data_IF_820538099521
#
_entry.id   IF_820538099521
#
_cell.length_a   1.000
_cell.length_b   1.000
_cell.length_c   1.000
_cell.angle_alpha   90.00
_cell.angle_beta   90.00
_cell.angle_gamma   90.00
#
_symmetry.space_group_name_H-M   'P 1'
#
loop_
_entity.id
_entity.type
_entity.pdbx_description
1 polymer ?
#
# COMPACT_ATOMS: atom_id res chain seq x y z
N UNK A 1 -1.13 27.97 -21.73
CA UNK A 1 -1.00 29.19 -20.88
C UNK A 1 0.36 29.52 -20.43
N UNK A 2 0.56 30.55 -21.02
CA UNK A 2 2.17 31.12 -20.90
C UNK A 2 2.08 32.21 -19.63
N UNK A 3 3.08 31.94 -18.54
CA UNK A 3 3.46 32.89 -17.25
C UNK A 3 4.61 33.68 -17.79
N UNK A 4 5.19 35.06 -18.30
CA UNK A 4 6.11 35.90 -17.89
C UNK A 4 6.46 36.29 -16.95
N UNK A 5 7.46 35.90 -16.26
CA UNK A 5 8.22 36.81 -15.43
C UNK A 5 9.90 37.74 -16.04
N UNK A 6 9.41 38.84 -16.01
CA UNK A 6 10.69 39.36 -16.89
C UNK A 6 11.23 40.58 -15.80
N UNK A 7 12.32 40.33 -15.62
CA UNK A 7 13.54 40.98 -15.51
C UNK A 7 13.37 41.91 -15.16
N UNK A 8 14.18 42.39 -13.66
CA UNK A 8 14.42 44.35 -13.16
C UNK A 8 15.84 44.09 -12.25
N UNK A 9 16.77 44.52 -13.19
CA UNK A 9 18.20 45.04 -12.72
C UNK A 9 18.10 45.83 -11.41
N UNK A 10 19.21 45.73 -10.48
CA UNK A 10 19.02 47.26 -9.60
C UNK A 10 20.63 47.14 -9.77
N UNK A 11 21.24 48.22 -9.87
CA UNK A 11 22.82 48.47 -9.73
C UNK A 11 23.15 48.21 -8.66
N UNK A 12 24.22 48.55 -8.03
CA UNK A 12 25.21 48.59 -6.95
C UNK A 12 25.61 49.63 -6.68
N UNK A 13 25.32 50.49 -5.79
CA UNK A 13 26.13 51.60 -5.98
C UNK A 13 27.49 51.30 -4.62
N UNK A 14 28.50 51.48 -5.10
CA UNK A 14 29.67 51.35 -4.28
C UNK A 14 29.96 53.09 -3.65
N UNK A 15 29.63 52.88 -2.04
CA UNK A 15 30.08 53.61 -1.16
C UNK A 15 31.66 53.75 -0.16
N UNK A 16 32.58 54.14 -0.96
CA UNK A 16 33.75 54.53 -0.33
C UNK A 16 33.57 55.48 0.80
N UNK A 17 34.41 54.75 2.50
CA UNK A 17 34.13 55.83 3.42
C UNK A 17 35.33 55.87 3.56
N UNK A 18 36.37 56.62 2.82
CA UNK A 18 37.62 57.04 3.93
C UNK A 18 37.60 57.75 5.03
N UNK A 19 37.64 57.25 6.16
CA UNK A 19 37.75 57.80 7.37
C UNK A 19 39.02 56.90 7.97
N UNK A 20 40.14 56.89 8.05
CA UNK A 20 40.51 56.21 9.17
C UNK A 20 41.89 57.09 9.17
N UNK A 21 42.37 57.90 9.60
CA UNK A 21 43.64 58.93 10.11
C UNK A 21 43.53 58.76 11.29
N UNK A 22 44.59 58.03 12.26
CA UNK A 22 45.32 58.87 13.33
C UNK A 22 44.58 58.30 14.60
N UNK A 23 44.57 57.25 15.49
CA UNK A 23 44.52 56.88 17.01
C UNK A 23 45.91 56.21 17.17
N UNK A 24 46.49 56.46 18.17
CA UNK A 24 47.43 55.75 18.88
C UNK A 24 47.77 55.08 19.71
N UNK A 25 48.13 53.67 20.10
CA UNK A 25 47.65 52.40 20.21
C UNK A 25 48.04 52.92 22.13
N UNK A 26 47.33 52.98 22.84
CA UNK A 26 47.34 53.25 24.52
C UNK A 26 46.90 52.01 25.16
N UNK A 27 47.61 51.44 25.86
CA UNK A 27 48.04 50.72 26.46
C UNK A 27 46.83 49.71 27.61
N UNK A 28 45.59 49.29 26.80
CA UNK A 28 45.06 48.53 27.76
C UNK A 28 44.71 47.16 27.44
N UNK A 29 45.82 46.38 26.67
CA UNK A 29 45.57 45.31 26.05
C UNK A 29 46.05 44.16 27.06
N UNK A 30 46.16 44.17 27.94
CA UNK A 30 47.26 43.17 28.84
C UNK A 30 45.61 42.68 30.08
N UNK A 31 44.91 42.72 29.92
CA UNK A 31 43.31 42.30 31.13
C UNK A 31 42.31 41.60 30.09
N UNK A 32 42.18 41.20 28.92
CA UNK A 32 40.70 40.89 28.35
C UNK A 32 40.92 39.66 27.62
N UNK A 33 42.21 39.25 27.89
CA UNK A 33 42.29 37.79 27.40
C UNK A 33 41.93 36.04 28.31
N UNK A 34 41.39 36.52 29.69
CA UNK A 34 40.79 35.03 30.83
C UNK A 34 39.21 35.30 30.39
N UNK A 35 38.51 36.34 29.75
CA UNK A 35 37.17 36.30 29.87
C UNK A 35 36.68 35.35 28.60
N UNK A 36 37.36 35.36 27.64
CA UNK A 36 37.06 34.74 26.50
C UNK A 36 37.04 33.62 26.51
N UNK A 37 38.12 32.59 27.34
CA UNK A 37 37.90 31.44 27.64
C UNK A 37 37.40 30.52 28.26
N UNK A 38 36.72 31.12 29.18
CA UNK A 38 35.44 30.74 29.70
C UNK A 38 33.96 31.05 29.31
N UNK A 39 33.85 31.92 28.28
CA UNK A 39 32.68 31.76 27.21
C UNK A 39 32.03 31.25 26.27
N UNK A 40 33.71 30.02 25.86
CA UNK A 40 33.37 29.73 24.22
C UNK A 40 33.20 28.32 24.76
N UNK A 41 33.26 27.87 26.49
CA UNK A 41 33.33 26.61 26.76
C UNK A 41 31.42 25.98 26.98
N UNK A 42 30.39 27.37 26.96
CA UNK A 42 29.37 27.18 27.11
C UNK A 42 28.30 27.06 25.85
N UNK A 43 29.05 27.23 24.79
CA UNK A 43 28.33 26.89 23.92
C UNK A 43 28.37 25.72 23.06
N UNK A 44 29.52 24.86 23.35
CA UNK A 44 29.68 23.67 22.83
C UNK A 44 28.62 22.70 23.50
N UNK A 45 27.98 23.42 24.75
CA UNK A 45 27.18 21.91 25.27
C UNK A 45 25.95 21.77 24.90
N UNK A 46 25.30 23.09 24.46
CA UNK A 46 23.96 23.25 24.05
C UNK A 46 23.84 22.52 22.08
N UNK A 47 25.02 22.57 21.58
CA UNK A 47 25.27 22.27 19.78
C UNK A 47 24.81 20.49 20.09
N UNK A 48 25.78 19.95 21.25
CA UNK A 48 25.41 18.61 21.06
C UNK A 48 23.73 17.79 21.44
N UNK A 49 22.86 18.56 22.36
CA UNK A 49 21.46 18.53 22.72
C UNK A 49 21.05 18.71 21.61
N UNK A 50 20.96 19.92 20.91
CA UNK A 50 20.21 19.80 19.77
C UNK A 50 20.58 19.11 18.77
N UNK A 51 21.84 18.54 18.50
CA UNK A 51 21.88 17.19 17.40
C UNK A 51 21.42 15.88 18.16
N UNK A 52 21.41 15.87 18.93
CA UNK A 52 20.55 14.42 19.66
C UNK A 52 19.01 14.94 19.80
N UNK A 53 18.79 16.16 20.08
CA UNK A 53 17.23 16.28 20.01
C UNK A 53 16.77 15.90 18.24
N UNK A 54 17.19 16.45 17.47
CA UNK A 54 17.51 15.87 15.85
C UNK A 54 17.60 14.88 15.30
N UNK A 55 18.09 13.91 16.03
CA UNK A 55 18.44 12.70 15.98
C UNK A 55 17.06 11.69 15.96
N UNK A 56 16.78 11.95 17.32
CA UNK A 56 15.62 11.53 18.13
C UNK A 56 14.17 11.77 17.47
N UNK A 57 14.11 12.76 16.83
CA UNK A 57 13.11 13.19 15.46
C UNK A 57 13.55 12.55 14.65
N UNK A 58 14.18 12.60 13.96
CA UNK A 58 14.38 11.81 12.37
C UNK A 58 14.04 10.52 12.78
N UNK A 59 14.41 9.91 14.09
CA UNK A 59 14.20 8.14 14.38
C UNK A 59 12.50 8.29 14.67
N UNK A 60 12.05 8.86 15.21
CA UNK A 60 10.84 8.47 15.19
C UNK A 60 10.19 8.89 13.98
N UNK A 61 10.51 10.07 13.13
CA UNK A 61 9.69 10.20 11.72
C UNK A 61 10.38 8.63 10.68
N UNK A 62 11.31 8.13 10.92
CA UNK A 62 11.73 6.92 10.26
C UNK A 62 10.91 5.92 10.74
N UNK A 63 10.52 5.75 11.62
CA UNK A 63 9.47 4.49 12.49
C UNK A 63 8.01 4.96 11.46
N UNK A 64 7.41 5.98 11.61
CA UNK A 64 6.27 6.65 11.13
C UNK A 64 6.45 6.41 9.91
N UNK A 65 7.02 6.35 9.15
CA UNK A 65 7.29 6.29 7.55
C UNK A 65 7.18 4.51 7.27
N UNK A 66 7.84 3.78 8.41
CA UNK A 66 7.95 2.30 8.23
C UNK A 66 6.63 1.96 8.15
N UNK A 67 5.80 2.53 9.57
CA UNK A 67 4.57 1.64 9.91
C UNK A 67 3.24 1.98 8.76
N UNK A 68 3.81 3.35 7.93
CA UNK A 68 2.81 3.59 7.04
C UNK A 68 2.68 2.83 6.11
N UNK A 69 4.02 2.52 5.54
CA UNK A 69 4.68 1.76 4.37
C UNK A 69 3.61 0.61 4.70
N UNK A 70 3.72 -0.24 5.38
CA UNK A 70 3.43 -1.81 6.37
C UNK A 70 2.06 -1.90 6.19
N UNK A 71 1.37 -0.84 6.27
CA UNK A 71 -0.01 -0.25 6.18
C UNK A 71 -0.72 -0.40 4.87
N UNK A 72 -0.10 0.73 4.25
CA UNK A 72 -0.41 0.53 2.52
C UNK A 72 -0.38 -0.86 1.90
N UNK A 73 1.41 -1.53 1.82
CA UNK A 73 1.05 -3.12 1.28
C UNK A 73 0.50 -3.80 1.77
N UNK A 74 -0.11 -3.58 2.99
CA UNK A 74 -1.27 -4.48 3.64
C UNK A 74 -2.72 -4.39 3.18
N UNK A 75 -2.76 -3.15 2.90
CA UNK A 75 -4.10 -2.53 2.50
C UNK A 75 -4.39 -2.81 0.52
N UNK A 76 -2.96 -2.72 0.23
CA UNK A 76 -3.21 -3.16 -1.76
C UNK A 76 -3.39 -4.91 -1.45
N UNK A 77 -2.58 -5.28 -0.47
CA UNK A 77 -2.76 -7.00 -0.67
C UNK A 77 -4.30 -7.40 -0.02
N UNK A 78 -4.88 -6.58 1.37
CA UNK A 78 -6.59 -6.87 1.36
C UNK A 78 -7.11 -6.41 -0.07
N UNK A 79 -7.13 -5.13 -0.60
CA UNK A 79 -8.26 -4.75 -1.79
C UNK A 79 -7.77 -6.27 -2.81
N UNK A 80 -7.10 -6.51 -3.41
CA UNK A 80 -6.80 -7.50 -4.32
C UNK A 80 -7.39 -8.60 -4.09
N UNK A 81 -7.50 -9.83 -2.51
CA UNK A 81 -7.97 -10.51 -1.98
C UNK A 81 -9.59 -10.21 -1.98
N UNK A 82 -9.74 -9.18 -1.80
CA UNK A 82 -11.31 -8.71 -1.73
C UNK A 82 -12.21 -9.05 -3.60
N UNK A 83 -10.99 -8.23 -4.27
CA UNK A 83 -11.81 -8.09 -5.67
C UNK A 83 -11.57 -9.73 -6.43
N UNK A 84 -10.64 -10.48 -6.34
CA UNK A 84 -10.66 -11.89 -6.35
C UNK A 84 -11.93 -12.91 -5.56
N UNK A 85 -12.17 -12.43 -4.09
CA UNK A 85 -13.37 -12.77 -3.76
C UNK A 85 -14.92 -12.40 -4.42
N UNK A 86 -14.85 -11.33 -4.81
CA UNK A 86 -15.88 -10.55 -4.82
C UNK A 86 -16.36 -11.24 -6.48
N UNK A 87 -15.41 -11.54 -7.93
CA UNK A 87 -15.67 -11.99 -9.09
C UNK A 87 -15.69 -13.60 -8.69
N UNK A 88 -15.50 -14.03 -7.64
CA UNK A 88 -15.54 -15.85 -7.05
C UNK A 88 -16.88 -15.73 -7.07
N UNK A 89 -17.56 -15.30 -6.00
CA UNK A 89 -19.05 -15.34 -5.75
C UNK A 89 -19.46 -14.85 -6.96
N UNK A 90 -19.56 -13.66 -7.94
CA UNK A 90 -19.97 -14.07 -8.99
C UNK A 90 -20.37 -14.64 -10.04
N UNK A 91 -19.18 -15.22 -10.22
CA UNK A 91 -19.41 -16.42 -10.54
C UNK A 91 -20.06 -17.82 -10.49
N UNK A 92 -19.98 -17.90 -9.29
CA UNK A 92 -20.45 -19.02 -8.38
C UNK A 92 -22.31 -18.34 -8.17
N UNK A 93 -22.24 -17.59 -8.00
CA UNK A 93 -23.87 -17.20 -8.17
C UNK A 93 -24.39 -17.50 -9.62
N UNK A 94 -23.66 -16.94 -10.31
CA UNK A 94 -24.23 -17.21 -12.23
C UNK A 94 -23.92 -18.78 -12.30
N UNK A 95 -23.17 -19.62 -11.85
CA UNK A 95 -23.08 -20.98 -12.16
C UNK A 95 -24.72 -21.70 -11.28
N UNK A 96 -24.47 -21.24 -10.47
CA UNK A 96 -25.76 -21.74 -9.02
C UNK A 96 -27.26 -21.47 -10.08
N UNK A 97 -27.76 -20.06 -10.40
CA UNK A 97 -28.25 -20.16 -11.40
C UNK A 97 -28.51 -20.70 -12.45
N UNK A 98 -27.63 -20.48 -13.57
CA UNK A 98 -27.76 -21.69 -14.63
C UNK A 98 -28.28 -23.33 -14.19
N UNK A 99 -27.78 -23.19 -12.80
CA UNK A 99 -28.31 -24.60 -12.29
C UNK A 99 -29.08 -25.13 -11.91
N UNK A 100 -30.16 -23.72 -11.60
CA UNK A 100 -31.05 -23.76 -10.94
C UNK A 100 -32.57 -23.78 -11.84
N UNK A 101 -32.19 -23.42 -12.89
CA UNK A 101 -32.34 -23.40 -14.62
C UNK A 101 -32.81 -24.14 -14.89
N UNK A 102 -32.32 -25.05 -15.08
CA UNK A 102 -31.36 -26.72 -15.59
C UNK A 102 -32.29 -27.57 -14.68
N UNK A 103 -33.10 -27.66 -15.79
CA UNK A 103 -34.12 -29.09 -15.08
C UNK A 103 -33.14 -30.79 -15.54
N UNK A 104 -32.15 -30.78 -16.26
CA UNK A 104 -31.09 -31.68 -16.56
C UNK A 104 -30.13 -31.77 -15.06
N UNK A 105 -30.10 -33.19 -14.87
CA UNK A 105 -29.33 -33.46 -13.73
C UNK A 105 -27.91 -33.49 -14.30
N UNK A 106 -26.94 -32.93 -13.60
CA UNK A 106 -25.26 -33.29 -13.35
C UNK A 106 -24.71 -34.59 -12.96
N UNK A 107 -24.03 -35.07 -14.27
CA UNK A 107 -23.38 -36.33 -13.87
C UNK A 107 -22.21 -36.49 -13.24
N UNK A 108 -22.12 -36.28 -11.74
CA UNK A 108 -20.52 -36.17 -10.97
C UNK A 108 -20.51 -34.51 -10.98
N UNK A 109 -18.97 -34.97 -10.84
CA UNK A 109 -18.37 -33.63 -10.62
C UNK A 109 -18.15 -32.78 -12.14
N UNK A 110 -18.35 -31.50 -11.88
CA UNK A 110 -18.05 -30.75 -13.42
C UNK A 110 -17.36 -29.66 -12.72
N UNK A 111 -16.10 -29.27 -13.41
CA UNK A 111 -15.12 -28.48 -13.46
C UNK A 111 -15.46 -27.48 -14.24
N UNK A 112 -14.69 -25.98 -13.82
CA UNK A 112 -15.40 -24.96 -14.84
C UNK A 112 -13.92 -24.28 -14.71
N UNK A 113 -13.41 -23.42 -15.53
CA UNK A 113 -11.85 -22.63 -15.65
C UNK A 113 -12.18 -21.22 -16.14
N UNK A 114 -11.65 -20.55 -15.32
CA UNK A 114 -11.62 -18.87 -15.41
C UNK A 114 -10.39 -18.26 -15.62
N UNK A 115 -9.79 -17.38 -16.27
CA UNK A 115 -8.57 -17.01 -16.89
C UNK A 115 -7.98 -16.02 -15.62
N UNK A 116 -7.47 -14.87 -15.56
CA UNK A 116 -6.71 -13.88 -14.53
C UNK A 116 -7.85 -12.87 -14.83
N UNK A 117 -8.44 -12.58 -15.34
CA UNK A 117 -9.77 -11.87 -16.07
C UNK A 117 -11.44 -11.76 -15.61
N UNK A 118 -10.70 -13.30 -14.80
CA UNK A 118 -12.56 -14.10 -14.65
C UNK A 118 -13.21 -14.23 -15.87
N UNK A 119 -12.53 -14.32 -17.03
CA UNK A 119 -13.48 -14.86 -18.67
C UNK A 119 -13.57 -16.59 -18.45
N UNK A 120 -14.14 -17.29 -18.75
CA UNK A 120 -14.47 -18.56 -19.07
C UNK A 120 -13.65 -19.09 -19.91
N UNK A 121 -12.36 -20.62 -19.82
CA UNK A 121 -11.87 -20.88 -20.39
C UNK A 121 -12.10 -22.18 -20.45
N UNK A 122 -11.92 -22.77 -21.42
CA UNK A 122 -12.28 -24.16 -21.50
C UNK A 122 -10.71 -25.20 -21.72
N UNK A 123 -9.72 -24.32 -21.83
CA UNK A 123 -8.45 -24.74 -21.58
C UNK A 123 -8.08 -24.84 -19.59
N UNK A 124 -7.69 -25.96 -19.52
CA UNK A 124 -6.85 -25.94 -18.04
C UNK A 124 -5.98 -25.36 -18.12
N UNK A 125 -5.13 -25.34 -19.10
CA UNK A 125 -3.39 -24.88 -18.89
C UNK A 125 -3.40 -23.02 -19.02
N UNK A 126 -4.61 -22.46 -19.22
CA UNK A 126 -4.56 -20.94 -19.06
C UNK A 126 -5.39 -20.28 -17.78
N UNK A 127 -5.98 -21.61 -16.97
CA UNK A 127 -6.67 -21.08 -16.04
C UNK A 127 -5.70 -20.65 -14.94
N UNK A 128 -6.45 -19.63 -14.12
CA UNK A 128 -6.07 -18.94 -13.15
C UNK A 128 -6.68 -19.66 -11.52
N UNK A 129 -8.13 -19.69 -11.98
CA UNK A 129 -8.98 -20.26 -11.25
C UNK A 129 -9.81 -21.50 -11.98
N UNK A 130 -10.03 -22.43 -10.60
CA UNK A 130 -10.85 -23.44 -11.12
C UNK A 130 -12.13 -23.83 -10.14
N UNK A 131 -13.39 -23.75 -10.27
CA UNK A 131 -14.58 -24.07 -10.14
C UNK A 131 -14.42 -25.34 -9.89
N UNK A 132 -14.77 -26.09 -8.72
CA UNK A 132 -15.43 -27.95 -8.62
C UNK A 132 -16.78 -27.71 -8.43
N UNK A 133 -18.19 -28.41 -9.09
CA UNK A 133 -19.17 -28.10 -8.98
C UNK A 133 -19.52 -30.03 -8.63
N UNK A 134 -20.14 -29.42 -7.74
CA UNK A 134 -20.59 -31.40 -7.14
C UNK A 134 -22.27 -31.16 -6.68
N UNK A 135 -22.94 -32.43 -7.44
CA UNK A 135 -24.36 -32.25 -6.91
C UNK A 135 -24.51 -33.29 -6.33
N UNK A 136 -25.28 -33.04 -5.45
CA UNK A 136 -25.63 -34.36 -4.68
C UNK A 136 -27.19 -34.32 -4.44
N UNK A 137 -27.96 -35.54 -4.56
CA UNK A 137 -29.37 -35.87 -4.50
C UNK A 137 -29.41 -36.88 -2.74
N UNK A 138 -30.53 -35.85 -2.63
CA UNK A 138 -31.27 -36.45 -1.01
C UNK A 138 -32.18 -37.56 -1.58
N UNK A 139 -32.52 -38.22 -0.73
CA UNK A 139 -33.89 -39.21 -0.58
C UNK A 139 -35.14 -38.29 -0.99
N UNK A 140 -35.10 -37.52 -0.44
CA UNK A 140 -36.08 -36.29 -0.02
C UNK A 140 -36.29 -35.71 -1.13
N UNK A 141 -36.25 -35.86 -2.33
CA UNK A 141 -36.11 -35.21 -3.23
C UNK A 141 -35.44 -33.87 -3.60
N UNK A 142 -34.59 -33.66 -2.59
CA UNK A 142 -33.96 -32.60 -2.97
C UNK A 142 -32.69 -32.75 -3.22
N UNK A 143 -32.41 -31.45 -4.41
CA UNK A 143 -30.68 -31.70 -4.90
C UNK A 143 -30.22 -30.60 -4.47
N UNK A 144 -28.91 -30.95 -4.08
CA UNK A 144 -27.60 -29.73 -3.72
C UNK A 144 -26.90 -29.72 -4.33
N UNK A 145 -26.11 -28.45 -5.02
CA UNK A 145 -25.06 -28.32 -5.43
C UNK A 145 -24.37 -27.59 -4.52
N UNK A 146 -22.81 -28.26 -4.67
CA UNK A 146 -21.77 -27.51 -3.83
C UNK A 146 -20.28 -27.02 -4.50
N UNK A 147 -20.49 -25.42 -4.92
CA UNK A 147 -19.75 -25.34 -5.66
C UNK A 147 -18.01 -24.50 -4.86
N UNK A 148 -17.05 -25.18 -5.14
CA UNK A 148 -15.77 -24.72 -4.57
C UNK A 148 -14.92 -23.77 -5.56
N UNK A 149 -14.18 -22.70 -5.59
CA UNK A 149 -13.57 -21.88 -6.37
C UNK A 149 -12.34 -21.98 -5.73
N UNK A 150 -11.21 -21.81 -6.34
CA UNK A 150 -10.19 -22.65 -5.74
C UNK A 150 -9.21 -21.11 -7.02
N UNK A 151 -8.01 -20.59 -6.11
CA UNK A 151 -6.79 -20.74 -7.53
C UNK A 151 -6.22 -22.01 -7.67
N UNK A 152 -5.89 -21.87 -9.23
CA UNK A 152 -5.33 -23.11 -10.41
C UNK A 152 -3.88 -23.48 -9.71
N UNK A 153 -3.82 -24.50 -9.48
CA UNK A 153 -2.61 -25.47 -8.72
C UNK A 153 -2.57 -26.22 -7.94
N UNK A 154 -1.44 -26.81 -7.26
CA UNK A 154 -1.90 -28.07 -6.41
C UNK A 154 -1.86 -27.83 -5.32
N UNK A 155 -1.71 -26.43 -4.68
CA UNK A 155 -2.09 -26.05 -3.40
C UNK A 155 -2.64 -24.58 -3.74
N UNK A 156 -3.90 -24.63 -4.71
CA UNK A 156 -4.56 -23.56 -4.87
C UNK A 156 -5.17 -23.23 -3.75
N UNK A 157 -5.44 -21.75 -2.82
CA UNK A 157 -5.98 -21.40 -2.00
C UNK A 157 -7.50 -21.11 -2.16
N UNK A 158 -8.30 -21.80 -1.34
CA UNK A 158 -9.77 -22.05 -1.44
C UNK A 158 -10.44 -20.45 -1.37
N UNK A 159 -11.11 -19.78 -2.39
CA UNK A 159 -11.39 -18.26 -1.97
C UNK A 159 -12.93 -18.39 -2.15
N UNK A 160 -13.50 -19.12 -2.15
CA UNK A 160 -15.19 -19.44 -2.17
C UNK A 160 -15.57 -20.48 -2.37
N UNK A 161 -16.84 -20.83 -1.15
CA UNK A 161 -17.69 -21.61 -1.19
C UNK A 161 -19.31 -21.54 -1.25
N UNK A 162 -20.03 -22.23 -2.59
CA UNK A 162 -21.40 -21.50 -2.33
C UNK A 162 -22.04 -23.25 -2.38
N UNK A 163 -22.87 -23.03 -0.99
CA UNK A 163 -23.89 -24.60 -1.58
C UNK A 163 -25.35 -23.88 -1.56
N UNK A 164 -26.18 -24.47 -2.89
CA UNK A 164 -27.44 -24.34 -3.15
C UNK A 164 -28.30 -25.43 -3.53
N UNK A 165 -29.56 -25.17 -2.91
CA UNK A 165 -30.54 -26.59 -2.55
C UNK A 165 -31.59 -25.94 -3.70
N UNK A 166 -32.24 -27.32 -4.20
CA UNK A 166 -33.34 -27.30 -5.14
C UNK A 166 -34.24 -27.91 -4.93
N UNK A 167 -35.78 -27.44 -5.13
CA UNK A 167 -36.28 -29.26 -4.89
C UNK A 167 -36.81 -29.33 -5.93
N UNK A 168 -36.78 -31.06 -6.33
CA UNK A 168 -36.87 -30.94 -7.94
C UNK A 168 -38.87 -31.97 -7.46
N UNK A 169 -39.44 -31.76 -7.99
CA UNK A 169 -41.04 -32.07 -8.01
C UNK A 169 -41.07 -33.66 -8.62
N UNK A 170 -41.32 -34.57 -8.22
CA UNK A 170 -41.33 -36.07 -8.29
C UNK A 170 -42.21 -36.03 -9.89
#
# INVERSE_FOLDING_TARGET
MRWPYDNAGGQAASCDNAWDRGRKPDAVTAQRKDGDRAMNRRSASGSGIFLMEMMVVVFFFMLCASTCILAFAKSDRMSRLAWERDHAVSAAQSETELWKLSDERMDGKQDRYWNADWEETQDPAAAVYTGVLTESVQDTGMQKLQIVIREAGERGEELFVLEAAKYVRP
#
